data_IF_557261891806
#
_entry.id   IF_557261891806
#
_cell.length_a   1.000
_cell.length_b   1.000
_cell.length_c   1.000
_cell.angle_alpha   90.00
_cell.angle_beta   90.00
_cell.angle_gamma   90.00
#
_symmetry.space_group_name_H-M   'P 1'
#
loop_
_entity.id
_entity.type
_entity.pdbx_description
1 polymer ?
#
# COMPACT_ATOMS: atom_id res chain seq x y z
N UNK A 1 12.42 -12.48 10.78
CA UNK A 1 13.50 -11.41 10.87
C UNK A 1 12.26 -10.24 10.59
N UNK A 2 10.94 -10.22 10.78
CA UNK A 2 10.60 -9.59 10.48
C UNK A 2 9.79 -8.81 12.35
N UNK A 3 10.09 -10.07 13.25
CA UNK A 3 9.11 -9.48 14.37
C UNK A 3 10.12 -8.22 14.76
N UNK A 4 11.61 -8.43 14.85
CA UNK A 4 12.18 -7.54 15.87
C UNK A 4 11.88 -6.00 15.79
N UNK A 5 10.97 -5.45 13.89
CA UNK A 5 10.91 -4.45 13.83
C UNK A 5 9.10 -3.87 13.87
N UNK A 6 8.62 -4.95 14.91
CA UNK A 6 7.08 -4.86 15.39
C UNK A 6 7.02 -4.66 17.10
N UNK A 7 6.29 -3.25 17.26
CA UNK A 7 5.72 -3.46 18.47
C UNK A 7 4.27 -3.31 18.96
N UNK A 8 3.82 -4.31 20.16
CA UNK A 8 2.56 -4.49 20.04
C UNK A 8 2.12 -3.42 21.75
N UNK A 9 1.77 -3.29 21.89
CA UNK A 9 0.85 -2.59 22.67
C UNK A 9 -0.59 -3.22 23.10
N UNK A 10 -1.84 -2.89 24.18
CA UNK A 10 -2.76 -3.37 24.12
C UNK A 10 -4.23 -2.89 22.87
N UNK A 11 -3.89 -1.54 22.38
CA UNK A 11 -4.48 -1.12 21.38
C UNK A 11 -3.86 -0.35 20.20
N UNK A 12 -2.65 -0.97 20.36
CA UNK A 12 -2.24 -0.74 18.83
C UNK A 12 -1.08 -1.49 18.74
N UNK A 13 -0.37 -1.84 17.26
CA UNK A 13 0.63 -2.06 16.80
C UNK A 13 1.97 -1.06 15.78
N UNK A 14 2.64 -1.13 16.06
CA UNK A 14 3.43 -0.69 14.89
C UNK A 14 4.39 -0.97 15.01
N UNK A 15 4.84 -1.20 13.33
CA UNK A 15 5.75 -1.81 12.61
C UNK A 15 6.82 -0.27 12.10
N UNK A 16 8.49 -1.23 11.80
CA UNK A 16 9.15 -0.17 11.73
C UNK A 16 9.85 -0.65 10.24
N UNK A 17 9.38 0.12 8.84
CA UNK A 17 10.05 -0.43 7.18
C UNK A 17 11.17 0.32 7.50
N UNK A 18 11.56 0.99 7.98
CA UNK A 18 12.81 1.87 7.81
C UNK A 18 12.90 3.02 6.55
N UNK A 19 13.43 3.80 6.29
CA UNK A 19 13.74 5.03 5.19
C UNK A 19 13.18 3.94 3.63
N UNK A 20 12.66 4.84 2.57
CA UNK A 20 12.06 3.99 1.60
C UNK A 20 13.14 3.57 0.52
N UNK A 21 14.41 4.13 0.58
CA UNK A 21 15.59 3.49 -0.29
C UNK A 21 15.71 2.17 0.29
N UNK A 22 15.24 2.20 1.36
CA UNK A 22 15.56 0.14 2.00
C UNK A 22 14.40 -0.55 1.58
N UNK A 23 13.26 0.02 0.88
CA UNK A 23 12.57 -1.06 0.48
C UNK A 23 12.14 -2.06 -0.58
N UNK A 24 13.83 -1.44 -1.49
CA UNK A 24 14.15 -2.57 -2.36
C UNK A 24 14.51 -4.04 -1.67
N UNK A 25 14.59 -4.09 -0.41
CA UNK A 25 15.21 -5.02 0.12
C UNK A 25 13.76 -6.01 0.45
N UNK A 26 12.82 -5.81 0.88
CA UNK A 26 12.19 -6.39 0.72
C UNK A 26 11.52 -7.35 -0.32
N UNK A 27 10.99 -8.56 -0.21
CA UNK A 27 10.36 -9.85 -1.04
C UNK A 27 9.55 -10.61 -0.32
N UNK A 28 8.86 -10.98 -1.39
CA UNK A 28 7.53 -11.87 -1.02
C UNK A 28 7.73 -13.49 -2.15
N UNK A 29 7.41 -14.20 -1.10
CA UNK A 29 7.18 -15.36 -2.00
C UNK A 29 5.90 -16.34 -2.47
N UNK A 30 5.60 -16.98 -3.14
CA UNK A 30 4.16 -18.03 -2.60
C UNK A 30 4.27 -18.10 -1.24
N UNK A 31 3.25 -18.71 -1.27
CA UNK A 31 1.61 -18.50 -1.63
C UNK A 31 1.26 -16.86 -1.69
N UNK A 32 1.97 -15.72 -1.06
CA UNK A 32 1.51 -14.42 -0.61
C UNK A 32 1.33 -13.59 -2.31
N UNK A 33 2.22 -14.27 -3.15
CA UNK A 33 1.95 -13.45 -4.43
C UNK A 33 2.14 -14.77 -5.87
N UNK A 34 1.87 -14.80 -6.74
CA UNK A 34 1.75 -16.19 -8.28
C UNK A 34 2.97 -16.03 -7.78
N UNK A 35 4.34 -15.03 -7.97
CA UNK A 35 5.44 -15.73 -8.18
C UNK A 35 6.22 -14.44 -7.50
N UNK A 36 8.05 -14.67 -7.23
CA UNK A 36 8.25 -13.92 -5.91
C UNK A 36 8.61 -12.63 -7.08
N UNK A 37 8.49 -11.94 -5.60
CA UNK A 37 8.41 -10.34 -6.17
C UNK A 37 9.02 -9.76 -5.13
N UNK A 38 9.85 -8.79 -5.41
CA UNK A 38 11.00 -7.31 -4.73
C UNK A 38 10.54 -6.24 -4.74
N UNK A 39 10.71 -5.46 -3.68
CA UNK A 39 9.95 -4.26 -3.50
C UNK A 39 8.75 -3.79 -2.92
N UNK A 40 8.23 -4.94 -2.24
CA UNK A 40 7.03 -4.92 -1.65
C UNK A 40 6.78 -5.77 -0.55
N UNK A 41 6.27 -5.17 0.24
CA UNK A 41 5.94 -5.91 1.54
C UNK A 41 4.42 -5.36 2.34
N UNK A 42 3.29 -6.49 2.36
CA UNK A 42 2.10 -6.53 2.84
C UNK A 42 2.50 -6.46 4.48
N UNK A 43 1.17 -5.53 4.63
CA UNK A 43 1.40 -5.15 6.16
C UNK A 43 0.30 -5.85 7.25
N UNK A 44 -0.84 -5.93 6.77
CA UNK A 44 -2.03 -6.98 7.33
C UNK A 44 -1.49 -7.70 8.65
N UNK A 45 -0.75 -8.87 8.35
CA UNK A 45 -0.32 -9.76 9.07
C UNK A 45 0.54 -9.44 10.06
N UNK A 46 1.17 -8.15 9.73
CA UNK A 46 2.31 -7.27 10.57
C UNK A 46 1.63 -6.47 11.45
N UNK A 47 0.65 -5.67 10.88
CA UNK A 47 -0.06 -4.84 11.69
C UNK A 47 -1.42 -5.50 12.65
N UNK A 48 -1.52 -6.51 12.36
CA UNK A 48 -2.83 -7.19 12.93
C UNK A 48 -4.14 -7.14 12.39
N UNK A 49 -4.10 -5.97 11.07
CA UNK A 49 -5.64 -5.26 10.40
C UNK A 49 -6.25 -6.53 9.75
N UNK A 50 -7.43 -6.33 10.46
CA UNK A 50 -8.94 -6.72 10.31
C UNK A 50 -9.25 -6.46 8.66
N UNK A 51 -9.57 -4.95 8.79
CA UNK A 51 -10.48 -3.91 7.52
C UNK A 51 -9.94 -3.55 6.08
N UNK A 52 -8.32 -3.82 6.38
CA UNK A 52 -7.62 -3.89 5.02
C UNK A 52 -6.32 -4.27 5.20
N UNK A 53 -5.57 -4.37 3.44
CA UNK A 53 -4.60 -4.84 3.53
C UNK A 53 -4.07 -3.75 2.77
N UNK A 54 -2.79 -3.20 3.36
CA UNK A 54 -1.86 -2.31 2.67
C UNK A 54 -0.68 -3.08 2.37
N UNK A 55 0.14 -2.70 1.37
CA UNK A 55 1.32 -2.72 0.79
C UNK A 55 2.22 -1.62 0.81
N UNK A 56 3.24 -1.83 0.65
CA UNK A 56 4.96 -0.64 0.75
C UNK A 56 5.25 -1.26 -0.85
N UNK A 57 5.07 -0.86 -1.43
CA UNK A 57 5.86 -1.10 -3.12
C UNK A 57 6.59 0.28 -3.07
N UNK A 58 7.75 -0.79 -3.72
CA UNK A 58 8.97 -0.01 -5.29
C UNK A 58 9.23 -0.57 -6.61
N UNK A 59 9.02 0.23 -7.21
CA UNK A 59 9.60 0.17 -8.64
C UNK A 59 10.40 0.53 -9.64
N UNK A 60 11.76 -0.56 -9.38
CA UNK A 60 13.03 0.19 -9.72
C UNK A 60 12.69 1.08 -11.61
N UNK A 61 13.63 1.54 -11.80
CA UNK A 61 14.15 2.33 -12.97
C UNK A 61 13.44 1.12 -13.99
N UNK A 62 12.57 1.10 -15.46
CA UNK A 62 12.02 0.37 -16.19
C UNK A 62 11.94 -0.76 -16.02
N UNK A 63 11.21 -1.60 -14.78
CA UNK A 63 10.10 -2.28 -14.17
C UNK A 63 8.96 -1.93 -14.42
N UNK A 64 8.05 -3.26 -13.90
CA UNK A 64 6.74 -2.90 -13.68
C UNK A 64 6.21 -4.49 -13.27
N UNK A 65 4.84 -4.57 -13.40
CA UNK A 65 4.43 -5.13 -13.49
C UNK A 65 3.81 -6.55 -14.70
N UNK A 66 4.42 -7.71 -15.12
CA UNK A 66 4.30 -8.24 -16.25
C UNK A 66 2.70 -8.38 -17.04
N UNK A 67 1.56 -8.35 -15.94
CA UNK A 67 0.75 -9.02 -15.86
C UNK A 67 -0.55 -7.67 -15.74
N UNK A 68 -1.66 -7.93 -16.79
CA UNK A 68 -3.03 -7.28 -16.02
C UNK A 68 -3.55 -7.98 -15.15
N UNK A 69 -4.26 -7.56 -14.54
CA UNK A 69 -4.83 -8.56 -12.83
C UNK A 69 -5.95 -7.39 -12.57
N UNK A 70 -7.06 -8.12 -11.84
CA UNK A 70 -8.19 -7.57 -11.48
C UNK A 70 -8.34 -8.17 -9.95
N UNK A 71 -9.79 -7.34 -8.93
CA UNK A 71 -9.57 -8.14 -8.28
C UNK A 71 -10.88 -8.41 -8.14
N UNK A 72 -11.98 -9.57 -7.38
CA UNK A 72 -13.48 -9.85 -7.30
C UNK A 72 -14.41 -8.37 -6.27
N UNK A 73 -13.70 -8.56 -5.16
CA UNK A 73 -14.47 -7.78 -4.26
C UNK A 73 -13.81 -6.68 -3.88
N UNK A 74 -12.14 -6.19 -4.09
CA UNK A 74 -11.74 -5.11 -3.37
C UNK A 74 -11.44 -4.20 -4.12
N UNK A 75 -11.66 -2.62 -3.76
CA UNK A 75 -11.01 -1.43 -4.12
C UNK A 75 -9.30 -1.44 -3.59
N UNK A 76 -9.06 -0.41 -4.95
CA UNK A 76 -7.39 -0.61 -4.65
C UNK A 76 -7.75 1.61 -4.04
N UNK A 77 -6.72 1.88 -3.51
CA UNK A 77 -6.09 2.93 -3.40
C UNK A 77 -5.21 2.76 -3.30
N UNK A 78 -4.30 3.79 -3.98
CA UNK A 78 -2.54 4.00 -4.64
C UNK A 78 -2.36 5.63 -4.59
N UNK A 79 -1.26 5.44 -3.60
CA UNK A 79 -0.70 7.22 -2.53
C UNK A 79 0.73 6.89 -3.77
N UNK A 80 1.04 7.96 -4.49
CA UNK A 80 2.28 7.75 -4.78
C UNK A 80 3.06 8.48 -3.81
N UNK A 81 4.19 7.99 -3.60
CA UNK A 81 4.69 8.79 -2.18
C UNK A 81 6.33 9.11 -3.07
N UNK A 82 6.58 9.05 -3.89
CA UNK A 82 7.91 9.70 -4.41
C UNK A 82 8.04 8.95 -5.94
N UNK A 83 8.77 9.58 -6.97
CA UNK A 83 8.84 9.22 -8.15
C UNK A 83 7.90 9.38 -9.23
N UNK A 84 7.66 8.76 -10.34
CA UNK A 84 6.96 8.86 -11.32
C UNK A 84 7.18 8.08 -12.35
N UNK A 85 5.76 7.45 -12.65
CA UNK A 85 4.97 6.29 -13.48
C UNK A 85 4.32 6.16 -14.48
N UNK A 86 3.61 4.85 -14.46
CA UNK A 86 2.24 5.10 -15.65
C UNK A 86 1.72 3.51 -14.84
N UNK A 87 0.39 4.03 -15.02
CA UNK A 87 -0.59 3.13 -14.74
C UNK A 87 -1.43 2.85 -15.92
N UNK A 88 -1.50 1.28 -16.29
CA UNK A 88 -2.61 1.28 -17.15
C UNK A 88 -3.93 0.45 -16.49
N UNK A 89 -4.75 1.13 -16.86
CA UNK A 89 -6.18 0.84 -16.57
C UNK A 89 -7.47 1.07 -17.62
N UNK A 90 -8.22 -0.70 -17.54
CA UNK A 90 -9.12 -0.28 -18.85
C UNK A 90 -8.38 -0.41 -20.14
N UNK A 91 -7.17 -0.32 -20.49
CA UNK A 91 -6.72 0.09 -21.46
C UNK A 91 -6.10 2.16 -21.75
N UNK A 92 -6.64 2.40 -20.68
CA UNK A 92 -6.23 3.82 -20.45
C UNK A 92 -4.61 3.89 -19.81
N UNK A 93 -3.50 4.45 -20.03
CA UNK A 93 -2.31 4.73 -19.88
C UNK A 93 -2.69 6.15 -18.70
N UNK A 94 -2.49 6.03 -17.81
CA UNK A 94 -2.37 7.20 -16.64
C UNK A 94 -0.75 7.43 -15.96
N UNK A 95 -0.64 8.49 -16.57
CA UNK A 95 1.06 8.97 -16.04
C UNK A 95 0.81 9.28 -14.19
N UNK A 96 1.37 8.67 -13.66
CA UNK A 96 1.87 9.21 -12.20
C UNK A 96 2.86 10.05 -11.48
N UNK A 97 2.75 10.29 -10.91
CA UNK A 97 4.21 11.43 -10.01
C UNK A 97 3.98 11.39 -8.56
N UNK A 98 4.28 11.56 -7.59
CA UNK A 98 4.34 11.97 -6.27
C UNK A 98 3.12 12.97 -6.22
N UNK A 99 2.43 12.59 -5.28
CA UNK A 99 1.20 13.04 -4.25
C UNK A 99 -0.29 12.65 -5.15
N UNK A 100 0.37 12.08 -6.24
CA UNK A 100 -1.15 11.32 -6.72
C UNK A 100 -2.00 10.28 -6.00
N UNK A 101 -3.18 10.09 -5.89
CA UNK A 101 -4.14 9.68 -5.64
C UNK A 101 -5.03 9.13 -6.38
N UNK A 102 -4.75 7.46 -6.61
CA UNK A 102 -5.80 6.74 -7.31
C UNK A 102 -6.25 6.01 -7.18
N UNK A 103 -7.74 5.86 -7.18
CA UNK A 103 -8.97 4.76 -6.67
C UNK A 103 -8.68 4.09 -7.67
N UNK A 104 -9.04 2.27 -7.69
CA UNK A 104 -9.64 1.54 -9.05
C UNK A 104 -10.31 0.98 -8.43
N UNK A 105 -11.72 0.68 -8.87
CA UNK A 105 -12.33 -0.31 -8.79
C UNK A 105 -12.15 -1.92 -8.87
N UNK A 106 -13.09 -2.69 -7.94
CA UNK A 106 -12.67 -4.48 -8.43
C UNK A 106 -12.31 -4.66 -10.00
N UNK A 107 -13.09 -4.23 -10.87
CA UNK A 107 -13.54 -4.41 -12.05
C UNK A 107 -12.69 -4.03 -13.16
N UNK A 108 -11.56 -3.08 -12.48
CA UNK A 108 -10.84 -2.67 -13.79
C UNK A 108 -9.48 -3.60 -13.55
N UNK A 109 -9.62 -3.82 -14.96
CA UNK A 109 -8.02 -4.10 -15.32
C UNK A 109 -6.51 -2.94 -15.36
N UNK A 110 -5.56 -3.89 -14.51
CA UNK A 110 -4.89 -2.68 -13.98
C UNK A 110 -3.14 -3.60 -14.25
N UNK A 111 -2.35 -2.60 -14.50
CA UNK A 111 -1.05 -2.43 -14.31
C UNK A 111 -0.28 -1.59 -14.03
N UNK A 112 0.97 -1.54 -13.87
CA UNK A 112 1.86 -0.39 -13.59
C UNK A 112 3.27 -0.90 -13.74
N UNK A 113 4.21 0.07 -14.47
CA UNK A 113 5.09 0.57 -14.37
C UNK A 113 6.05 1.81 -14.24
N UNK A 114 7.17 1.81 -14.11
CA UNK A 114 8.36 2.54 -14.20
C UNK A 114 8.84 3.06 -14.89
N UNK A 115 8.42 3.83 -15.67
CA UNK A 115 9.30 4.34 -17.04
C UNK A 115 10.51 5.66 -16.91
N UNK A 116 10.77 5.77 -15.91
CA UNK A 116 11.69 6.94 -15.11
C UNK A 116 12.92 6.03 -15.15
N UNK A 117 13.82 7.14 -14.71
CA UNK A 117 15.28 6.94 -14.93
C UNK A 117 15.25 6.82 -12.74
N UNK A 118 14.65 6.88 -11.95
CA UNK A 118 14.89 6.78 -10.44
C UNK A 118 13.50 5.67 -9.85
N UNK A 119 13.78 5.13 -9.18
CA UNK A 119 13.20 4.55 -8.37
C UNK A 119 11.17 5.37 -7.97
N UNK A 120 10.07 4.66 -8.30
CA UNK A 120 8.73 4.95 -8.07
C UNK A 120 8.51 4.19 -6.93
N UNK A 121 7.94 5.19 -6.02
CA UNK A 121 7.14 4.52 -3.98
C UNK A 121 6.01 4.77 -4.95
N UNK A 122 5.14 3.72 -3.63
CA UNK A 122 3.45 4.02 -3.86
C UNK A 122 2.83 3.34 -2.37
N UNK A 123 2.36 3.57 -1.77
CA UNK A 123 1.00 2.67 -0.97
C UNK A 123 0.34 1.94 -2.07
N UNK A 124 -0.14 0.68 -1.71
CA UNK A 124 -1.31 0.06 -1.98
C UNK A 124 -2.24 -0.29 -0.62
N UNK A 125 -3.38 0.44 -0.97
CA UNK A 125 -4.68 -0.10 0.33
C UNK A 125 -5.51 -0.90 -0.60
N UNK A 126 -6.04 -2.18 -0.12
CA UNK A 126 -6.95 -2.64 -0.11
C UNK A 126 -8.11 -3.04 0.60
N UNK A 127 -9.13 -2.61 0.59
CA UNK A 127 -10.55 -2.91 1.02
C UNK A 127 -11.77 -3.10 0.58
N UNK A 128 -12.73 -3.92 1.20
CA UNK A 128 -13.70 -4.71 0.32
C UNK A 128 -14.97 -3.00 0.16
N UNK A 129 -15.18 -3.42 -1.25
CA UNK A 129 -15.92 -1.96 -2.14
C UNK A 129 -17.40 -1.99 -0.48
N UNK A 130 -17.64 -0.93 -0.64
CA UNK A 130 -18.79 -0.55 0.11
C UNK A 130 -18.73 -0.79 1.62
N UNK A 131 -17.44 -0.93 2.13
CA UNK A 131 -16.86 -1.51 3.94
C UNK A 131 -17.40 -0.51 4.54
N UNK A 132 -16.69 0.74 3.91
CA UNK A 132 -16.74 1.81 4.92
C UNK A 132 -18.33 1.97 5.16
N UNK A 133 -18.88 2.23 6.74
CA UNK A 133 -20.57 2.22 6.79
C UNK A 133 -20.51 3.76 7.03
N UNK A 134 -19.18 4.42 8.03
CA UNK A 134 -19.26 5.81 8.42
C UNK A 134 -18.05 6.38 8.13
N UNK A 135 -17.68 7.27 7.55
CA UNK A 135 -16.41 8.19 7.34
C UNK A 135 -16.45 9.46 7.60
N UNK A 136 -15.03 9.87 7.60
CA UNK A 136 -14.23 11.00 8.05
C UNK A 136 -14.50 10.59 9.64
N UNK A 137 -15.01 11.73 10.39
CA UNK A 137 -15.19 11.90 12.00
C UNK A 137 -16.07 11.29 12.34
N UNK A 138 -17.08 10.53 11.64
CA UNK A 138 -18.59 10.37 12.19
C UNK A 138 -18.38 8.93 12.97
N UNK A 139 -17.74 8.35 12.75
CA UNK A 139 -17.32 7.11 14.04
C UNK A 139 -16.56 7.25 15.23
N UNK A 140 -15.95 8.42 15.04
CA UNK A 140 -14.91 9.32 15.77
C UNK A 140 -15.96 9.82 17.09
N UNK A 141 -14.86 9.30 18.87
CA UNK A 141 -15.89 9.48 19.55
C UNK A 141 -14.53 10.54 20.48
N UNK A 142 -14.64 11.64 21.15
CA UNK A 142 -13.88 12.08 22.37
C UNK A 142 -13.79 11.59 23.35
N UNK A 143 -12.78 10.84 24.00
CA UNK A 143 -12.62 11.05 25.26
C UNK A 143 -12.59 11.91 26.49
N UNK A 144 -12.18 11.75 27.76
CA UNK A 144 -12.08 12.75 28.81
C UNK A 144 -10.12 12.54 28.91
N UNK A 145 -9.88 13.78 29.55
CA UNK A 145 -8.31 14.14 29.15
C UNK A 145 -7.72 15.05 28.31
N UNK A 146 -6.99 15.15 28.68
CA UNK A 146 -5.88 15.89 28.01
C UNK A 146 -4.48 15.32 27.93
N UNK A 147 -3.93 15.56 26.25
CA UNK A 147 -2.56 14.52 25.20
C UNK A 147 -1.63 14.88 26.37
N UNK A 148 -0.73 14.11 27.46
CA UNK A 148 0.24 14.44 27.51
C UNK A 148 1.37 13.44 27.28
N UNK A 149 2.69 14.62 26.58
CA UNK A 149 3.26 14.32 25.60
C UNK A 149 4.90 13.89 26.94
N UNK A 150 5.49 13.59 26.96
CA UNK A 150 6.73 13.46 27.54
C UNK A 150 7.67 14.21 26.70
N UNK A 151 8.64 15.20 27.46
CA UNK A 151 9.76 15.88 27.36
C UNK A 151 10.92 15.75 26.31
#
# INVERSE_FOLDING_TARGET
MADDKTVRGTNFTCFHAGPMEGWAQFHMDPPEVPRPARGKLFLRSLLGSAGLEMSLNVVPPGKGIPLLHRHRDNDEVYVVVSGRGQFLVDGECIDVAEGLVLRLGPAAARAWRNNSDAPLYFLCIQYRADSVIEGGTLDGKGVEGKPAWPE
#
